data_IF_269203327182
#
_entry.id   IF_269203327182
#
_cell.length_a   1.000
_cell.length_b   1.000
_cell.length_c   1.000
_cell.angle_alpha   90.00
_cell.angle_beta   90.00
_cell.angle_gamma   90.00
#
_symmetry.space_group_name_H-M   'P 1'
#
loop_
_entity.id
_entity.type
_entity.pdbx_description
1 polymer ?
#
# COMPACT_ATOMS: atom_id res chain seq x y z
N UNK A 1 13.66 -32.91 27.24
CA UNK A 1 14.77 -33.52 27.18
C UNK A 1 15.46 -33.98 25.84
N UNK A 2 16.31 -33.18 25.50
CA UNK A 2 17.30 -33.52 23.96
C UNK A 2 18.30 -34.90 24.38
N UNK A 3 18.58 -35.60 23.88
CA UNK A 3 19.39 -36.80 23.95
C UNK A 3 20.58 -36.39 22.75
N UNK A 4 21.69 -36.52 23.49
CA UNK A 4 22.80 -35.90 22.35
C UNK A 4 22.96 -37.30 21.84
N UNK A 5 24.32 -37.15 20.43
CA UNK A 5 25.14 -38.39 20.32
C UNK A 5 25.61 -39.48 21.14
N UNK A 6 26.21 -38.26 22.04
CA UNK A 6 27.20 -39.06 23.10
C UNK A 6 26.54 -39.99 24.21
N UNK A 7 24.89 -39.26 24.33
CA UNK A 7 24.47 -39.82 24.99
C UNK A 7 23.94 -41.35 24.84
N UNK A 8 23.28 -41.54 23.66
CA UNK A 8 23.42 -42.91 22.98
C UNK A 8 24.44 -43.52 22.63
N UNK A 9 25.76 -43.37 22.44
CA UNK A 9 27.26 -44.23 22.45
C UNK A 9 26.68 -44.70 24.17
N UNK A 10 26.81 -44.10 24.83
CA UNK A 10 26.70 -44.48 26.32
C UNK A 10 26.09 -45.48 26.40
N UNK A 11 24.45 -44.92 26.34
CA UNK A 11 23.61 -46.63 26.26
C UNK A 11 23.92 -47.73 25.62
N UNK A 12 24.13 -47.42 24.21
CA UNK A 12 24.71 -49.06 23.66
C UNK A 12 26.19 -49.58 24.36
N UNK A 13 27.19 -48.88 24.88
CA UNK A 13 28.18 -49.21 25.54
C UNK A 13 27.59 -50.17 26.28
N UNK A 14 26.56 -49.73 27.48
CA UNK A 14 25.96 -50.52 28.73
C UNK A 14 24.89 -52.03 28.34
N UNK A 15 25.56 -51.78 26.96
CA UNK A 15 24.14 -52.93 26.00
C UNK A 15 23.06 -52.84 25.83
N UNK A 16 22.45 -51.47 26.27
CA UNK A 16 21.12 -51.30 25.40
C UNK A 16 21.33 -51.08 23.98
N UNK A 17 19.77 -51.92 23.67
CA UNK A 17 19.60 -51.56 22.41
C UNK A 17 18.65 -50.49 21.97
N UNK A 18 19.84 -49.60 21.15
CA UNK A 18 18.85 -48.50 20.65
C UNK A 18 18.69 -48.31 19.24
N UNK A 19 17.27 -48.11 19.02
CA UNK A 19 16.76 -48.04 18.05
C UNK A 19 17.22 -46.56 17.49
N UNK A 20 17.91 -46.59 16.41
CA UNK A 20 18.66 -45.18 15.99
C UNK A 20 17.80 -44.89 14.73
N UNK A 21 16.27 -45.28 14.31
CA UNK A 21 16.06 -44.85 13.34
C UNK A 21 15.45 -43.67 13.00
N UNK A 22 16.06 -43.01 11.96
CA UNK A 22 16.58 -41.44 11.90
C UNK A 22 15.30 -41.33 11.32
N UNK A 23 14.34 -40.82 12.06
CA UNK A 23 13.27 -39.86 11.19
C UNK A 23 13.52 -39.21 9.96
N UNK A 24 13.16 -39.40 8.68
CA UNK A 24 13.65 -38.70 7.88
C UNK A 24 13.44 -37.43 8.07
N UNK A 25 14.19 -36.53 8.18
CA UNK A 25 14.10 -35.03 8.25
C UNK A 25 13.20 -34.50 7.09
N UNK A 26 11.76 -34.60 7.25
CA UNK A 26 10.74 -34.11 6.17
C UNK A 26 11.69 -32.48 5.64
N UNK A 27 11.96 -32.32 4.24
CA UNK A 27 12.26 -31.09 3.91
C UNK A 27 11.40 -29.90 4.24
N UNK A 28 12.48 -29.00 5.05
CA UNK A 28 12.35 -27.77 5.64
C UNK A 28 11.51 -26.85 5.05
N UNK A 29 10.34 -26.72 4.64
CA UNK A 29 9.53 -26.03 3.93
C UNK A 29 10.22 -24.49 3.64
N UNK A 30 11.23 -23.95 2.99
CA UNK A 30 11.24 -22.81 2.96
C UNK A 30 10.36 -21.77 2.86
N UNK A 31 9.81 -21.77 4.33
CA UNK A 31 9.16 -20.43 4.05
C UNK A 31 9.70 -19.06 4.03
N UNK A 32 9.42 -18.40 2.65
CA UNK A 32 9.74 -17.29 2.25
C UNK A 32 9.77 -16.08 3.43
N UNK A 33 9.73 -16.03 4.40
CA UNK A 33 9.48 -14.54 4.97
C UNK A 33 9.63 -13.31 4.78
N UNK A 34 8.42 -12.85 3.87
CA UNK A 34 8.39 -11.56 3.20
C UNK A 34 8.45 -10.63 4.48
N UNK A 35 9.64 -9.77 4.62
CA UNK A 35 9.91 -8.84 5.21
C UNK A 35 9.01 -7.55 5.00
N UNK A 36 7.62 -7.57 5.56
CA UNK A 36 6.90 -6.21 5.17
C UNK A 36 7.02 -5.85 5.97
N UNK A 37 7.08 -4.23 5.12
CA UNK A 37 6.62 -2.74 6.77
C UNK A 37 5.60 -2.40 6.90
N UNK A 38 5.44 -2.72 8.16
CA UNK A 38 4.23 -2.39 9.16
C UNK A 38 3.61 -0.90 8.38
N UNK A 39 4.13 -0.12 8.48
CA UNK A 39 3.64 1.02 7.96
C UNK A 39 2.71 0.82 6.61
N UNK A 40 3.01 0.46 5.78
CA UNK A 40 2.94 -0.33 4.44
C UNK A 40 1.45 -1.29 4.62
N UNK A 41 2.10 -2.05 5.46
CA UNK A 41 0.42 -2.79 5.97
C UNK A 41 -0.44 -2.16 6.70
N UNK A 42 0.04 -1.30 7.31
CA UNK A 42 -0.99 -0.56 7.77
C UNK A 42 -2.02 0.36 7.09
N UNK A 43 -1.50 1.43 5.98
CA UNK A 43 -1.79 1.57 5.18
C UNK A 43 -3.04 1.08 3.83
N UNK A 44 -2.27 0.00 4.01
CA UNK A 44 -3.19 -1.10 2.91
C UNK A 44 -4.24 -1.87 3.51
N UNK A 45 -4.02 -2.10 4.86
CA UNK A 45 -5.17 -2.72 5.35
C UNK A 45 -6.64 -1.18 5.57
N UNK A 46 -6.12 -0.30 5.63
CA UNK A 46 -7.29 0.90 5.87
C UNK A 46 -8.02 0.88 4.10
N UNK A 47 -7.19 0.90 3.04
CA UNK A 47 -7.49 0.62 1.92
C UNK A 47 -8.60 -0.32 1.75
N UNK A 48 -8.75 -1.38 2.66
CA UNK A 48 -9.04 -2.45 1.98
C UNK A 48 -10.58 -2.33 2.72
N UNK A 49 -10.52 -1.73 4.35
CA UNK A 49 -11.50 -1.52 4.91
C UNK A 49 -11.96 -0.52 3.83
N UNK A 50 -11.73 0.85 3.54
CA UNK A 50 -12.48 1.51 3.15
C UNK A 50 -13.51 1.08 1.62
N UNK A 51 -12.52 -0.04 0.87
CA UNK A 51 -13.21 -1.17 -0.08
C UNK A 51 -14.22 -1.75 0.33
N UNK A 52 -14.04 -2.56 1.65
CA UNK A 52 -14.85 -3.38 2.11
C UNK A 52 -16.24 -2.51 2.71
N UNK A 53 -15.83 -1.00 3.36
CA UNK A 53 -17.18 -0.23 3.53
C UNK A 53 -18.03 0.72 3.04
N UNK A 54 -17.53 -0.30 1.41
CA UNK A 54 -18.20 0.97 0.07
C UNK A 54 -17.98 2.31 0.14
N UNK A 55 -16.69 3.07 1.10
CA UNK A 55 -16.28 4.13 0.63
C UNK A 55 -15.35 4.88 0.05
N UNK A 56 -14.89 3.49 -0.98
CA UNK A 56 -14.44 3.74 -2.40
C UNK A 56 -14.60 2.22 -3.16
N UNK A 57 -14.47 2.71 -4.52
CA UNK A 57 -15.21 1.29 -5.41
C UNK A 57 -14.01 0.78 -5.65
N UNK A 58 -12.49 1.14 -6.06
CA UNK A 58 -11.69 0.31 -5.44
C UNK A 58 -9.94 0.61 -5.45
N UNK A 59 -9.02 -0.01 -5.32
CA UNK A 59 -7.89 0.75 -5.06
C UNK A 59 -6.64 -0.55 -6.13
N UNK A 60 -5.95 0.29 -6.82
CA UNK A 60 -4.64 -0.53 -7.12
C UNK A 60 -3.66 -0.31 -6.92
N UNK A 61 -2.69 -1.02 -6.94
CA UNK A 61 -1.06 -0.91 -6.84
C UNK A 61 -0.24 -0.99 -7.20
N UNK A 62 1.09 0.03 -7.82
CA UNK A 62 1.90 -0.03 -8.71
C UNK A 62 1.20 0.36 -10.03
N UNK A 63 0.46 1.58 -10.06
CA UNK A 63 -0.15 1.75 -11.03
C UNK A 63 0.62 2.78 -11.91
N UNK A 64 0.86 2.93 -13.08
CA UNK A 64 1.57 3.61 -13.75
C UNK A 64 0.79 4.60 -14.61
N UNK A 65 1.07 6.02 -13.76
CA UNK A 65 -0.38 6.67 -14.19
C UNK A 65 0.63 7.94 -15.52
N UNK A 66 1.88 7.53 -15.69
CA UNK A 66 2.24 8.25 -17.23
C UNK A 66 2.66 7.34 -18.36
N UNK A 67 2.37 7.84 -19.26
CA UNK A 67 2.61 7.16 -20.73
C UNK A 67 4.16 7.36 -20.94
N UNK A 68 5.02 8.66 -21.02
CA UNK A 68 6.00 8.64 -21.44
C UNK A 68 7.66 8.37 -19.99
N UNK A 69 7.10 8.55 -18.74
CA UNK A 69 7.89 8.50 -17.50
C UNK A 69 7.39 7.22 -17.16
N UNK A 70 7.95 6.39 -16.98
CA UNK A 70 7.58 4.73 -16.37
C UNK A 70 6.58 5.52 -14.32
N UNK A 71 6.48 6.44 -14.06
CA UNK A 71 5.93 6.63 -12.95
C UNK A 71 4.86 6.09 -12.38
N UNK A 72 5.15 5.41 -11.04
CA UNK A 72 3.72 4.37 -10.27
C UNK A 72 3.92 5.10 -9.00
N UNK A 73 2.51 4.96 -8.37
CA UNK A 73 2.04 5.05 -7.15
C UNK A 73 2.09 3.79 -6.63
N UNK A 74 2.76 3.70 -5.43
CA UNK A 74 2.36 2.47 -4.18
C UNK A 74 1.06 1.92 -4.29
N UNK A 75 0.17 2.83 -3.92
CA UNK A 75 -1.75 2.38 -4.29
C UNK A 75 -1.82 3.89 -5.01
N UNK A 76 -3.24 3.97 -5.88
CA UNK A 76 -3.95 4.51 -6.06
C UNK A 76 -5.50 4.09 -6.24
N UNK A 77 -6.05 5.10 -6.14
CA UNK A 77 -7.89 5.25 -6.50
C UNK A 77 -8.33 5.55 -7.64
N UNK A 78 -7.81 4.76 -8.47
CA UNK A 78 -8.42 5.38 -10.08
C UNK A 78 -9.69 6.28 -10.16
N UNK A 79 -11.04 5.97 -9.24
CA UNK A 79 -12.30 6.66 -9.62
C UNK A 79 -12.14 8.05 -9.47
N UNK A 80 -11.17 8.10 -8.19
CA UNK A 80 -11.10 9.57 -7.70
C UNK A 80 -10.23 10.33 -8.27
N UNK A 81 -9.01 9.62 -8.52
CA UNK A 81 -7.88 9.84 -8.96
C UNK A 81 -6.90 10.55 -7.83
N UNK A 82 -6.95 9.71 -7.36
CA UNK A 82 -6.09 10.08 -6.32
C UNK A 82 -5.27 8.58 -6.16
N UNK A 83 -3.99 9.25 -6.29
CA UNK A 83 -1.99 8.68 -5.80
C UNK A 83 -1.65 8.65 -4.19
N UNK A 84 -1.03 7.58 -3.67
CA UNK A 84 -0.76 7.36 -2.36
C UNK A 84 0.67 6.90 -2.37
N UNK A 85 1.65 7.27 -1.63
CA UNK A 85 3.09 7.10 -1.91
C UNK A 85 3.19 6.95 -0.43
N UNK A 86 4.06 6.08 0.27
CA UNK A 86 5.38 5.84 1.14
C UNK A 86 6.36 5.76 0.91
N UNK A 87 6.97 7.07 1.27
CA UNK A 87 8.22 7.84 1.07
C UNK A 87 9.12 7.10 2.22
N UNK A 88 9.63 5.90 1.99
CA UNK A 88 11.17 5.54 2.60
C UNK A 88 12.56 6.15 3.04
N UNK A 89 12.14 7.52 3.63
CA UNK A 89 13.22 8.11 3.54
C UNK A 89 14.38 7.66 4.56
N UNK A 90 13.99 6.90 5.53
CA UNK A 90 15.19 6.33 7.33
C UNK A 90 16.32 6.12 6.91
N UNK A 91 16.22 5.32 5.33
CA UNK A 91 18.35 4.89 5.59
C UNK A 91 18.81 6.03 4.73
N UNK A 92 20.18 6.17 5.48
CA UNK A 92 21.20 6.95 5.35
C UNK A 92 21.71 7.25 3.25
N UNK A 93 20.99 5.88 2.83
CA UNK A 93 21.30 6.38 1.38
C UNK A 93 20.09 5.76 0.47
N UNK A 94 18.57 6.33 0.68
CA UNK A 94 17.49 6.44 -0.06
C UNK A 94 17.58 7.21 -1.16
N UNK A 95 17.23 7.15 -2.15
CA UNK A 95 16.81 7.39 -3.47
C UNK A 95 16.47 8.91 -3.54
N UNK A 96 15.33 9.08 -2.27
CA UNK A 96 15.11 10.28 -2.04
C UNK A 96 15.70 11.03 -1.03
N UNK A 97 17.00 11.10 -0.75
CA UNK A 97 17.83 11.95 0.00
C UNK A 97 18.91 12.08 -0.92
N UNK A 98 19.13 11.89 -2.50
CA UNK A 98 20.37 12.37 -3.41
C UNK A 98 19.65 13.29 -4.34
N UNK A 99 19.84 14.53 -4.22
CA UNK A 99 19.81 15.65 -5.38
C UNK A 99 18.36 15.16 -6.25
N UNK A 100 19.59 14.41 -7.16
CA UNK A 100 18.87 13.73 -8.59
C UNK A 100 17.63 13.01 -8.68
N UNK A 101 17.45 11.85 -7.20
CA UNK A 101 16.35 11.74 -7.11
C UNK A 101 15.42 12.59 -6.42
N UNK A 102 15.48 13.09 -5.45
CA UNK A 102 14.42 13.63 -5.10
C UNK A 102 13.89 15.05 -5.80
N UNK A 103 14.67 15.46 -7.48
CA UNK A 103 14.12 16.32 -8.76
C UNK A 103 13.38 15.27 -9.18
N UNK A 104 13.65 13.92 -9.35
CA UNK A 104 13.11 13.06 -9.97
C UNK A 104 11.25 12.70 -9.30
N UNK A 105 11.54 12.76 -8.25
CA UNK A 105 10.05 12.78 -7.75
C UNK A 105 9.08 14.28 -7.80
N UNK A 106 10.33 15.31 -7.40
CA UNK A 106 9.19 16.54 -7.83
C UNK A 106 8.95 16.67 -9.08
N UNK A 107 9.37 15.70 -10.11
CA UNK A 107 9.22 15.84 -11.63
C UNK A 107 7.32 15.05 -11.70
N UNK A 108 7.70 13.52 -10.95
CA UNK A 108 6.71 12.53 -10.99
C UNK A 108 5.43 13.31 -9.81
N UNK A 109 5.73 14.23 -8.67
CA UNK A 109 4.19 14.82 -8.14
C UNK A 109 3.60 15.89 -9.33
N UNK A 110 4.63 16.75 -9.58
CA UNK A 110 4.18 17.40 -10.64
C UNK A 110 3.53 17.38 -11.53
N UNK A 111 3.67 16.06 -12.20
CA UNK A 111 3.10 15.49 -13.64
C UNK A 111 1.67 15.10 -13.24
N UNK A 112 1.56 13.76 -11.91
CA UNK A 112 0.64 13.77 -11.64
C UNK A 112 -0.51 14.93 -11.05
N UNK A 113 -0.29 15.85 -10.37
CA UNK A 113 -1.17 17.25 -10.38
C UNK A 113 -1.19 17.60 -11.73
N UNK A 114 -1.03 17.95 -12.54
CA UNK A 114 -1.09 18.22 -13.73
C UNK A 114 -2.29 17.27 -14.62
N UNK A 115 -2.30 15.95 -13.88
CA UNK A 115 -3.07 15.01 -14.76
C UNK A 115 -4.49 15.13 -14.06
N UNK A 116 -4.51 15.87 -12.64
CA UNK A 116 -5.60 16.34 -11.82
C UNK A 116 -6.11 14.96 -11.07
N UNK A 117 -3.99 14.69 -10.56
CA UNK A 117 -4.03 14.06 -9.55
C UNK A 117 -4.46 14.08 -7.96
N UNK A 118 -4.81 14.18 -7.30
CA UNK A 118 -4.64 14.40 -5.67
C UNK A 118 -3.09 13.48 -5.04
N UNK A 119 -2.21 13.94 -4.72
CA UNK A 119 -1.29 12.89 -4.00
C UNK A 119 -1.24 12.92 -2.21
N UNK A 120 -1.40 11.81 -1.66
CA UNK A 120 -1.37 11.65 -0.32
C UNK A 120 -0.09 11.11 -0.57
N UNK A 121 1.15 11.45 0.35
CA UNK A 121 2.70 10.95 0.85
C UNK A 121 2.77 10.98 2.44
N UNK A 122 3.28 9.65 2.78
CA UNK A 122 3.31 9.33 4.21
C UNK A 122 4.95 8.87 4.34
N UNK A 123 5.35 9.16 5.44
CA UNK A 123 6.80 8.77 6.01
C UNK A 123 7.11 7.79 7.23
N UNK A 124 7.66 7.30 7.91
CA UNK A 124 7.37 6.26 8.92
C UNK A 124 6.89 7.14 10.13
N UNK A 125 7.23 8.45 9.81
CA UNK A 125 6.56 9.45 11.55
C UNK A 125 5.29 9.96 11.14
N UNK A 126 4.23 9.74 9.73
CA UNK A 126 3.10 9.93 9.66
C UNK A 126 1.92 9.32 8.90
N UNK A 127 2.56 8.23 8.75
CA UNK A 127 1.14 7.18 8.11
C UNK A 127 0.62 7.03 8.72
N UNK A 128 0.46 6.96 10.37
CA UNK A 128 -1.16 6.93 10.98
C UNK A 128 -2.04 8.05 10.78
N UNK A 129 -1.76 9.09 9.94
CA UNK A 129 -2.63 10.22 9.95
C UNK A 129 -3.49 9.61 8.48
N UNK A 130 -3.26 8.55 8.01
CA UNK A 130 -3.90 8.81 6.51
C UNK A 130 -5.03 8.13 6.71
N UNK A 131 -5.54 7.40 7.97
CA UNK A 131 -7.42 7.06 8.07
C UNK A 131 -8.17 8.60 7.85
N UNK A 132 -7.51 9.51 8.79
CA UNK A 132 -7.97 10.89 8.74
C UNK A 132 -8.38 11.28 7.50
N UNK A 133 -7.22 11.88 7.15
CA UNK A 133 -6.90 12.43 5.90
C UNK A 133 -7.40 12.17 4.44
N UNK A 134 -7.44 10.83 4.41
CA UNK A 134 -8.34 9.50 3.45
C UNK A 134 -10.46 10.32 3.47
N UNK A 135 -10.83 9.80 4.84
CA UNK A 135 -12.07 10.50 4.93
C UNK A 135 -12.57 12.02 4.70
N UNK A 136 -11.54 12.94 5.00
CA UNK A 136 -11.50 14.36 4.81
C UNK A 136 -11.44 14.68 3.14
N UNK A 137 -10.70 13.67 2.26
CA UNK A 137 -10.42 13.94 1.00
C UNK A 137 -11.85 13.09 0.14
N UNK A 138 -12.36 11.88 1.19
CA UNK A 138 -13.73 11.59 0.17
C UNK A 138 -14.67 12.53 0.91
N UNK A 139 -15.12 12.80 1.62
CA UNK A 139 -16.11 13.91 2.12
C UNK A 139 -15.63 15.35 0.83
N UNK A 140 -14.72 15.66 0.91
CA UNK A 140 -14.42 16.73 -0.27
C UNK A 140 -14.94 16.71 -1.54
N UNK A 141 -14.70 14.98 -2.09
CA UNK A 141 -15.23 14.56 -3.43
C UNK A 141 -16.41 14.41 -3.34
N UNK A 142 -17.11 13.87 -2.43
CA UNK A 142 -18.71 14.23 -2.07
C UNK A 142 -19.54 15.32 -2.09
N UNK A 143 -19.00 16.50 -1.69
CA UNK A 143 -19.26 17.87 -1.59
C UNK A 143 -19.24 18.14 -2.94
N UNK A 144 -18.24 18.11 -3.49
CA UNK A 144 -17.90 18.53 -5.42
C UNK A 144 -18.85 18.17 -6.15
N UNK A 145 -18.75 16.42 -5.83
CA UNK A 145 -19.99 16.02 -7.45
C UNK A 145 -21.18 16.13 -7.00
N UNK A 146 -21.91 16.66 -5.56
CA UNK A 146 -23.12 17.21 -5.16
C UNK A 146 -23.25 18.80 -6.01
N UNK A 147 -22.36 19.83 -5.58
CA UNK A 147 -22.35 21.17 -6.24
C UNK A 147 -22.64 20.75 -7.14
N UNK A 148 -21.43 20.26 -8.35
CA UNK A 148 -21.78 19.70 -9.76
C UNK A 148 -23.28 19.38 -10.32
N UNK A 149 -23.82 18.83 -9.84
CA UNK A 149 -25.22 17.91 -9.73
C UNK A 149 -25.96 18.74 -9.72
N UNK A 150 -26.33 19.77 -8.74
CA UNK A 150 -26.92 20.90 -8.50
C UNK A 150 -27.30 21.68 -9.49
N UNK A 151 -26.10 21.91 -9.99
CA UNK A 151 -25.98 23.03 -11.05
C UNK A 151 -25.90 22.70 -12.67
N UNK A 152 -25.60 21.31 -12.94
CA UNK A 152 -26.38 20.97 -14.18
C UNK A 152 -28.37 20.71 -14.21
N UNK A 153 -28.31 20.65 -12.82
CA UNK A 153 -30.63 20.19 -12.75
C UNK A 153 -30.88 21.92 -13.19
N UNK A 154 -29.77 22.87 -12.60
CA UNK A 154 -30.59 24.35 -12.47
C UNK A 154 -30.35 24.93 -14.02
N UNK A 155 -29.06 24.70 -14.95
CA UNK A 155 -28.89 25.12 -16.40
C UNK A 155 -30.11 24.32 -17.52
N UNK A 156 -30.33 22.95 -17.04
CA UNK A 156 -31.28 22.36 -17.60
C UNK A 156 -32.89 22.78 -17.77
N UNK A 157 -32.99 23.72 -16.49
CA UNK A 157 -34.72 24.01 -15.86
C UNK A 157 -34.59 25.55 -16.77
N UNK A 158 -33.64 26.00 -16.74
CA UNK A 158 -33.74 27.50 -17.26
C UNK A 158 -33.29 27.63 -18.69
N UNK A 159 -32.77 26.05 -19.86
CA UNK A 159 -33.01 26.29 -20.99
C UNK A 159 -34.65 25.93 -21.31
N UNK A 160 -35.45 24.87 -20.47
CA UNK A 160 -36.78 24.35 -20.75
C UNK A 160 -37.66 26.26 -20.60
N UNK A 161 -37.81 26.82 -20.07
CA UNK A 161 -38.33 27.78 -19.79
C UNK A 161 -38.14 29.18 -20.81
N UNK A 162 -37.15 28.71 -21.95
CA UNK A 162 -37.27 29.60 -22.57
C UNK A 162 -37.58 29.18 -24.20
N UNK A 163 -37.96 27.65 -24.31
CA UNK A 163 -38.28 26.97 -25.26
C UNK A 163 -40.12 27.21 -25.84
N UNK A 164 -40.67 28.35 -24.40
CA UNK A 164 -42.19 27.98 -24.45
C UNK A 164 -42.24 30.03 -24.61
#
# INVERSE_FOLDING_TARGET
MNWTENDLKILKAKGYKVDDNKIPEEDKVKIKIVKRSVEKDTIHAILDMFKLTNQIEDFVTELQFSEGRRFRFDWAIPSLSIGIEFEGIVSEKSRHTTITGYSKDCQKYNLAQKKGWKILRYTVLNYLDFEADMKELICIFEEQNRTMRQHDTASNNHNKTNLL
#
